data_IF_561927249774
#
_entry.id   IF_561927249774
#
_cell.length_a   1.000
_cell.length_b   1.000
_cell.length_c   1.000
_cell.angle_alpha   90.00
_cell.angle_beta   90.00
_cell.angle_gamma   90.00
#
_symmetry.space_group_name_H-M   'P 1'
#
loop_
_entity.id
_entity.type
_entity.pdbx_description
1 polymer ?
#
# COMPACT_ATOMS: atom_id res chain seq x y z
N UNK A 1 15.30 0.19 5.79
CA UNK A 1 14.60 -0.60 4.60
C UNK A 1 14.70 -0.21 3.08
N UNK A 2 15.24 -0.99 2.65
CA UNK A 2 15.51 -0.09 0.73
C UNK A 2 15.12 -0.99 -0.11
N UNK A 3 14.27 0.41 -0.96
CA UNK A 3 13.30 -0.34 -1.98
C UNK A 3 13.70 0.83 -3.26
N UNK A 4 13.64 -0.03 -4.28
CA UNK A 4 13.72 0.73 -5.26
C UNK A 4 12.13 1.06 -6.41
N UNK A 5 11.82 2.08 -6.81
CA UNK A 5 11.34 2.02 -7.61
C UNK A 5 11.23 1.38 -8.95
N UNK A 6 10.14 0.74 -9.15
CA UNK A 6 10.51 -0.07 -10.73
C UNK A 6 9.43 -0.23 -11.73
N UNK A 7 8.37 0.42 -11.19
CA UNK A 7 6.93 0.88 -12.36
C UNK A 7 6.01 1.73 -11.14
N UNK A 8 4.36 1.65 -12.54
CA UNK A 8 3.63 2.65 -12.00
C UNK A 8 2.58 1.95 -12.23
N UNK A 9 1.75 1.78 -11.19
CA UNK A 9 0.37 1.15 -12.01
C UNK A 9 -0.80 2.20 -12.00
N UNK A 10 -1.34 2.18 -13.11
CA UNK A 10 -2.51 3.17 -13.74
C UNK A 10 -4.10 2.55 -13.21
N UNK A 11 -4.56 2.95 -12.87
CA UNK A 11 -5.65 2.44 -12.74
C UNK A 11 -7.45 3.64 -12.28
N UNK A 12 -8.33 2.90 -12.62
CA UNK A 12 -9.98 3.93 -12.64
C UNK A 12 -10.17 3.08 -11.16
N UNK A 13 -10.67 4.01 -10.51
CA UNK A 13 -11.74 3.66 -9.40
C UNK A 13 -12.83 4.73 -8.79
N UNK A 14 -13.97 4.57 -9.03
CA UNK A 14 -14.96 5.45 -8.88
C UNK A 14 -15.37 6.73 -9.91
N UNK A 15 -14.54 6.58 -11.32
CA UNK A 15 -14.51 7.33 -12.41
C UNK A 15 -13.33 8.27 -12.32
N UNK A 16 -12.50 8.29 -11.13
CA UNK A 16 -11.39 8.86 -10.95
C UNK A 16 -10.21 8.09 -11.70
N UNK A 17 -9.03 8.88 -12.01
CA UNK A 17 -7.85 7.93 -12.59
C UNK A 17 -7.33 8.37 -11.83
N UNK A 18 -6.07 7.30 -11.06
CA UNK A 18 -5.08 7.43 -10.40
C UNK A 18 -3.81 6.65 -10.86
N UNK A 19 -2.70 6.49 -9.67
CA UNK A 19 -1.47 6.06 -10.28
C UNK A 19 -1.25 5.90 -8.81
N UNK A 20 0.11 4.84 -8.88
CA UNK A 20 0.69 4.47 -7.75
C UNK A 20 1.98 3.75 -7.96
N UNK A 21 2.87 4.53 -7.86
CA UNK A 21 4.26 3.72 -7.92
C UNK A 21 4.43 2.50 -7.05
N UNK A 22 5.18 2.07 -7.57
CA UNK A 22 5.67 0.17 -7.18
C UNK A 22 6.83 0.06 -7.57
N UNK A 23 7.38 -0.88 -6.10
CA UNK A 23 8.55 -0.53 -5.78
C UNK A 23 8.89 -1.80 -5.61
N UNK A 24 10.35 -2.44 -5.47
CA UNK A 24 10.92 -3.84 -5.18
C UNK A 24 11.51 -3.63 -3.76
N UNK A 25 11.61 -4.50 -2.73
CA UNK A 25 12.39 -4.34 -1.57
C UNK A 25 13.66 -4.83 -1.81
N UNK A 26 14.63 -4.34 -1.43
CA UNK A 26 16.10 -4.73 -2.21
C UNK A 26 16.54 -5.62 -0.91
N UNK A 27 16.22 -6.09 0.10
CA UNK A 27 16.63 -6.83 1.30
C UNK A 27 15.41 -7.65 1.74
N UNK A 28 15.87 -8.91 2.73
CA UNK A 28 14.24 -9.44 3.52
C UNK A 28 14.13 -10.70 2.51
N UNK A 29 14.91 -11.23 1.24
CA UNK A 29 14.49 -11.92 0.15
C UNK A 29 13.94 -11.52 -0.91
N UNK A 30 13.50 -10.35 -1.18
CA UNK A 30 13.12 -9.61 -2.44
C UNK A 30 11.58 -9.63 -2.35
N UNK A 31 10.85 -8.61 -2.95
CA UNK A 31 9.31 -8.49 -3.40
C UNK A 31 8.68 -7.71 -3.92
N UNK A 32 7.55 -7.67 -4.91
CA UNK A 32 6.87 -6.52 -5.03
C UNK A 32 5.91 -5.57 -3.74
N UNK A 33 6.59 -4.59 -3.71
CA UNK A 33 5.33 -3.85 -2.66
C UNK A 33 4.63 -2.56 -2.70
N UNK A 34 3.63 -2.37 -2.66
CA UNK A 34 3.05 -1.33 -3.06
C UNK A 34 2.01 -0.20 -2.06
N UNK A 35 2.78 0.49 -2.03
CA UNK A 35 2.23 1.41 -0.37
C UNK A 35 1.05 2.01 -0.95
N UNK A 36 -0.12 2.91 0.01
CA UNK A 36 -0.62 4.03 -0.48
C UNK A 36 -1.16 4.46 0.80
N UNK A 37 -0.57 6.23 0.67
CA UNK A 37 -1.96 7.09 1.96
C UNK A 37 -3.03 7.46 1.06
N UNK A 38 -4.36 7.69 1.37
CA UNK A 38 -5.57 8.11 1.31
C UNK A 38 -5.99 9.17 1.70
N UNK A 39 -6.97 9.82 1.89
CA UNK A 39 -8.09 10.95 2.89
C UNK A 39 -8.40 9.77 3.98
N UNK A 40 -8.39 9.06 4.35
CA UNK A 40 -8.68 8.46 5.60
C UNK A 40 -7.11 7.81 6.43
N UNK A 41 -6.25 8.23 6.05
CA UNK A 41 -4.61 7.87 6.73
C UNK A 41 -4.70 9.20 7.92
N UNK A 42 -4.63 8.34 9.37
CA UNK A 42 -4.48 9.46 10.10
C UNK A 42 -6.15 9.47 11.17
N UNK A 43 -6.75 9.05 10.12
CA UNK A 43 -8.70 9.56 10.86
C UNK A 43 -8.87 8.21 11.25
N UNK A 44 -9.19 7.17 9.88
CA UNK A 44 -9.96 5.39 10.39
C UNK A 44 -8.97 4.63 9.88
N UNK A 45 -7.75 4.78 9.53
CA UNK A 45 -7.08 3.90 9.37
C UNK A 45 -5.30 4.24 9.50
N UNK A 46 -4.05 3.71 9.44
CA UNK A 46 -3.30 4.02 10.00
C UNK A 46 -2.42 5.18 8.94
N UNK A 47 -1.77 6.24 9.97
CA UNK A 47 -1.33 7.49 9.63
C UNK A 47 -0.18 7.14 8.30
N UNK A 48 0.50 6.15 8.70
CA UNK A 48 1.33 5.62 7.83
C UNK A 48 1.39 4.98 6.24
N UNK A 49 0.10 4.87 6.09
CA UNK A 49 -0.68 4.00 4.92
C UNK A 49 -0.73 2.68 5.13
N UNK A 50 -0.99 2.12 4.29
CA UNK A 50 -2.06 0.85 4.12
C UNK A 50 -0.71 0.18 2.85
N UNK A 51 -0.96 -1.36 2.98
CA UNK A 51 -0.08 -1.82 1.51
C UNK A 51 -0.76 -2.63 0.99
N UNK A 52 -1.30 -2.33 -0.78
CA UNK A 52 -2.05 -3.59 -1.34
C UNK A 52 -1.41 -4.53 -1.95
N UNK A 53 0.20 -4.55 -1.87
CA UNK A 53 1.42 -5.82 -2.22
C UNK A 53 2.31 -5.74 -1.45
N UNK A 54 3.31 -6.63 -0.37
CA UNK A 54 4.39 -7.12 0.15
C UNK A 54 3.83 -8.98 -0.26
N UNK A 55 4.85 -8.92 -1.60
CA UNK A 55 4.79 -10.49 -1.97
C UNK A 55 5.80 -11.30 -1.41
N UNK A 56 6.84 -10.52 -0.67
CA UNK A 56 7.99 -11.25 0.15
C UNK A 56 6.95 -11.64 1.51
N UNK A 57 6.09 -11.25 1.64
CA UNK A 57 5.16 -11.87 3.17
C UNK A 57 3.56 -12.28 2.46
N UNK A 58 3.67 -12.86 0.99
CA UNK A 58 2.54 -13.61 0.77
C UNK A 58 1.89 -12.37 0.29
N UNK A 59 1.20 -11.16 0.65
CA UNK A 59 0.12 -10.44 0.46
C UNK A 59 0.13 -10.04 -0.56
N UNK A 60 -0.01 -10.51 -1.73
CA UNK A 60 -0.87 -10.35 -3.18
C UNK A 60 -1.99 -10.71 -3.92
N UNK A 61 -2.02 -10.15 -4.94
CA UNK A 61 -3.27 -10.81 -5.50
C UNK A 61 -3.17 -11.29 -6.85
N UNK A 62 -1.78 -11.29 -7.69
CA UNK A 62 -1.50 -11.72 -8.51
C UNK A 62 -1.84 -10.89 -9.46
N UNK A 63 -0.75 -11.27 -10.61
CA UNK A 63 -1.25 -10.49 -11.76
C UNK A 63 -2.42 -10.96 -12.88
N UNK A 64 -2.63 -10.14 -13.94
CA UNK A 64 -3.70 -10.13 -14.95
C UNK A 64 -2.69 -9.67 -16.24
N UNK A 65 -2.37 -10.72 -16.95
CA UNK A 65 -1.87 -9.88 -18.28
C UNK A 65 -0.67 -9.36 -18.08
N UNK A 66 0.02 -7.88 -18.05
CA UNK A 66 0.37 -6.86 -18.28
C UNK A 66 -0.44 -5.95 -16.70
N UNK A 67 -0.90 -6.16 -16.26
CA UNK A 67 -1.60 -5.54 -15.02
C UNK A 67 -1.42 -6.30 -13.60
N UNK A 68 -1.63 -5.34 -12.83
CA UNK A 68 -1.70 -6.02 -11.16
C UNK A 68 -3.08 -6.06 -10.83
N UNK A 69 -3.49 -6.81 -10.02
CA UNK A 69 -5.14 -6.99 -9.33
C UNK A 69 -5.16 -5.71 -8.52
N UNK A 70 -5.14 -4.91 -8.19
CA UNK A 70 -5.70 -3.98 -6.84
C UNK A 70 -6.94 -4.04 -6.52
N UNK A 71 -7.19 -4.91 -5.27
CA UNK A 71 -8.13 -4.51 -4.23
C UNK A 71 -7.99 -3.69 -3.25
N UNK A 72 -8.59 -3.03 -2.88
CA UNK A 72 -8.85 -2.11 -1.70
C UNK A 72 -9.21 -2.74 -0.27
N UNK A 73 -9.78 -3.57 -0.47
CA UNK A 73 -10.61 -4.31 0.58
C UNK A 73 -9.57 -5.60 1.47
N UNK A 74 -8.46 -5.49 0.68
CA UNK A 74 -6.96 -6.43 1.07
C UNK A 74 -5.76 -5.68 1.23
N UNK A 75 -6.45 -4.27 1.35
CA UNK A 75 -5.27 -3.22 1.90
C UNK A 75 -5.10 -2.98 3.12
N UNK A 76 -3.92 -3.72 4.16
CA UNK A 76 -3.60 -3.82 5.16
C UNK A 76 -2.22 -3.03 5.96
N UNK A 77 -2.49 -2.71 7.48
CA UNK A 77 -1.86 -1.78 7.93
C UNK A 77 -0.45 -2.62 8.04
N UNK A 78 0.71 -1.89 8.19
CA UNK A 78 2.09 -2.77 8.28
C UNK A 78 2.33 -3.03 10.11
N UNK A 79 3.36 -3.83 10.24
CA UNK A 79 3.88 -4.26 11.30
C UNK A 79 3.82 -2.82 12.67
N UNK A 80 4.40 -1.92 12.29
CA UNK A 80 4.43 -1.08 12.72
C UNK A 80 3.28 0.07 13.29
N UNK A 81 2.32 -0.36 12.93
CA UNK A 81 0.84 -0.10 12.81
C UNK A 81 0.48 -0.40 14.69
N UNK A 82 0.86 -1.90 15.22
CA UNK A 82 0.83 -2.60 16.27
C UNK A 82 1.97 -2.54 17.45
N UNK A 83 2.85 -2.61 16.87
CA UNK A 83 4.45 -2.43 17.80
C UNK A 83 5.36 -1.54 17.48
N UNK A 84 5.69 -0.73 18.23
CA UNK A 84 6.60 0.60 17.53
C UNK A 84 8.11 -0.12 16.91
N UNK A 85 8.35 -1.53 17.84
CA UNK A 85 9.17 -1.89 17.69
C UNK A 85 10.25 -2.50 16.12
N UNK A 86 8.89 -2.63 15.38
CA UNK A 86 9.07 -2.70 13.90
C UNK A 86 9.51 -1.41 13.80
N UNK A 87 10.20 -1.60 12.38
CA UNK A 87 10.43 -0.70 11.66
C UNK A 87 10.08 -0.96 10.07
N UNK A 88 9.07 -0.09 9.59
CA UNK A 88 8.18 -0.35 8.04
C UNK A 88 8.67 0.47 7.28
N UNK A 89 8.75 0.93 6.15
CA UNK A 89 8.62 1.96 5.13
C UNK A 89 7.12 2.54 5.22
N UNK A 90 7.17 4.16 5.60
CA UNK A 90 6.21 4.58 4.97
C UNK A 90 5.67 4.50 3.62
N UNK A 91 4.49 4.99 4.04
CA UNK A 91 3.94 5.59 2.05
C UNK A 91 4.33 6.84 1.63
N UNK A 92 5.28 6.72 0.20
CA UNK A 92 5.99 7.69 -0.27
C UNK A 92 4.61 8.92 -0.82
N UNK A 93 4.95 9.97 -0.68
CA UNK A 93 4.40 11.34 -1.35
C UNK A 93 3.47 11.09 -2.15
N UNK A 94 4.07 10.61 -3.19
CA UNK A 94 3.93 10.02 -4.99
C UNK A 94 2.69 9.17 -4.90
N UNK A 95 2.83 8.21 -3.38
CA UNK A 95 1.84 7.39 -3.63
C UNK A 95 0.58 7.75 -2.57
N UNK A 96 0.11 9.19 -2.51
CA UNK A 96 -0.73 9.62 -1.69
C UNK A 96 -2.02 9.61 -2.54
N UNK A 97 -3.24 8.94 -2.59
CA UNK A 97 -4.45 9.38 -3.26
C UNK A 97 -5.55 10.31 -2.84
N UNK A 98 -5.83 11.16 -3.35
CA UNK A 98 -6.66 12.09 -2.92
C UNK A 98 -8.18 12.36 -2.79
N UNK A 99 -8.52 10.94 -2.42
CA UNK A 99 -9.78 10.19 -2.14
C UNK A 99 -9.58 9.58 -1.33
N UNK A 100 -10.58 9.21 -0.22
CA UNK A 100 -10.97 8.32 0.62
C UNK A 100 -11.69 6.54 0.19
N UNK A 101 -9.94 5.85 0.83
CA UNK A 101 -10.55 4.48 0.56
C UNK A 101 -11.02 3.66 1.52
N UNK A 102 -12.40 3.44 1.45
CA UNK A 102 -13.31 3.17 2.91
C UNK A 102 -13.03 1.90 3.24
N UNK A 103 -12.63 1.13 2.24
CA UNK A 103 -12.26 -0.50 2.19
C UNK A 103 -10.91 -0.60 3.07
N UNK A 104 -10.81 -2.05 3.43
CA UNK A 104 -9.35 -2.26 4.25
C UNK A 104 -9.06 -2.73 5.73
N UNK A 105 -8.14 -2.63 6.07
CA UNK A 105 -8.20 -2.77 7.83
C UNK A 105 -7.81 -1.06 8.15
N UNK A 106 -8.73 -1.11 9.50
CA UNK A 106 -8.85 -0.02 9.81
C UNK A 106 -8.25 -0.04 11.18
N UNK A 107 -7.73 1.04 11.83
CA UNK A 107 -7.81 1.54 13.44
C UNK A 107 -9.02 1.54 14.31
N UNK A 108 -8.33 0.83 15.61
CA UNK A 108 -9.69 1.50 16.23
C UNK A 108 -9.80 3.00 16.18
N UNK A 109 -11.48 3.16 16.84
CA UNK A 109 -11.34 4.71 16.68
C UNK A 109 -10.87 5.04 18.35
N UNK A 110 -10.34 5.82 18.34
CA UNK A 110 -9.67 6.57 19.71
C UNK A 110 -11.10 6.91 20.99
#
# INVERSE_FOLDING_TARGET
IRCARIACVRFTIAGESARLSLYWFEGYGGGLWLPFSDATSGESTYGGGRYLYDTIKGADLGARGDGLVLDFNFAYNPSCAYDDRWACPLSPAENSLPFAVKAGERIPAA
#
